data_IF_815598371317
#
_entry.id   IF_815598371317
#
_cell.length_a   1.000
_cell.length_b   1.000
_cell.length_c   1.000
_cell.angle_alpha   90.00
_cell.angle_beta   90.00
_cell.angle_gamma   90.00
#
_symmetry.space_group_name_H-M   'P 1'
#
loop_
_entity.id
_entity.type
_entity.pdbx_description
1 polymer ?
#
# COMPACT_ATOMS: atom_id res chain seq x y z
N UNK A 1 -9.30 42.12 -47.70
CA UNK A 1 -10.20 41.42 -46.62
C UNK A 1 -9.49 39.59 -46.94
N UNK A 2 -8.48 39.13 -47.32
CA UNK A 2 -7.45 38.51 -46.01
C UNK A 2 -8.55 37.93 -44.78
N UNK A 3 -8.53 36.69 -44.72
CA UNK A 3 -7.22 35.24 -44.53
C UNK A 3 -8.02 34.40 -45.04
N UNK A 4 -7.71 33.55 -45.85
CA UNK A 4 -6.77 32.26 -45.23
C UNK A 4 -7.74 31.11 -44.68
N UNK A 5 -7.63 29.71 -44.96
CA UNK A 5 -6.84 28.63 -45.69
C UNK A 5 -7.82 27.74 -46.36
N UNK A 6 -7.35 26.83 -47.12
CA UNK A 6 -8.16 25.57 -47.68
C UNK A 6 -7.58 24.58 -47.39
N UNK A 7 -8.38 22.98 -47.34
CA UNK A 7 -7.79 21.92 -48.07
C UNK A 7 -6.90 20.55 -47.72
N UNK A 8 -7.03 19.52 -46.76
CA UNK A 8 -6.98 18.26 -47.08
C UNK A 8 -5.41 17.76 -47.21
N UNK A 9 -5.52 16.85 -46.38
CA UNK A 9 -4.22 15.72 -45.92
C UNK A 9 -3.28 15.52 -46.78
N UNK A 10 -2.12 15.14 -45.91
CA UNK A 10 -1.32 13.80 -46.57
C UNK A 10 -0.26 14.17 -45.48
N UNK A 11 0.81 12.78 -45.10
CA UNK A 11 1.31 11.84 -43.95
C UNK A 11 2.72 12.23 -43.84
N UNK A 12 3.50 12.57 -43.51
CA UNK A 12 4.93 11.43 -43.14
C UNK A 12 5.78 12.08 -42.69
N UNK A 13 6.63 11.45 -41.54
CA UNK A 13 7.66 11.19 -40.58
C UNK A 13 8.85 12.18 -40.88
N UNK A 14 9.21 12.17 -38.95
CA UNK A 14 10.72 12.09 -39.18
C UNK A 14 10.72 10.59 -37.80
N UNK A 15 11.50 9.82 -38.20
CA UNK A 15 11.83 8.25 -37.58
C UNK A 15 13.27 8.45 -37.39
N UNK A 16 13.62 8.12 -36.09
CA UNK A 16 14.83 7.49 -35.54
C UNK A 16 14.76 6.39 -34.52
N UNK A 17 14.22 5.54 -34.92
CA UNK A 17 15.29 3.93 -34.57
C UNK A 17 16.09 4.04 -33.27
N UNK A 18 14.99 3.16 -32.53
CA UNK A 18 15.35 1.71 -31.60
C UNK A 18 14.82 0.61 -30.72
N UNK A 19 13.52 0.55 -31.57
CA UNK A 19 12.96 -1.34 -31.32
C UNK A 19 12.44 -1.27 -32.60
N UNK A 20 12.89 -1.38 -33.91
CA UNK A 20 13.16 -2.37 -34.59
C UNK A 20 13.58 -3.60 -34.91
N UNK A 21 13.58 -4.63 -34.64
CA UNK A 21 13.38 -6.28 -34.99
C UNK A 21 13.40 -7.20 -33.94
N UNK A 22 12.37 -6.75 -33.04
CA UNK A 22 12.49 -8.43 -32.03
C UNK A 22 10.40 -8.25 -31.29
N UNK A 23 9.67 -8.22 -32.79
CA UNK A 23 8.34 -9.00 -32.28
C UNK A 23 7.32 -9.21 -33.49
N UNK A 24 7.97 -9.60 -34.44
CA UNK A 24 7.50 -10.18 -35.80
C UNK A 24 7.07 -11.42 -35.34
N UNK A 25 7.79 -12.03 -34.10
CA UNK A 25 7.66 -13.82 -33.86
C UNK A 25 6.51 -13.92 -33.00
N UNK A 26 6.15 -12.74 -32.09
CA UNK A 26 5.40 -13.01 -30.94
C UNK A 26 4.16 -13.47 -31.29
N UNK A 27 3.38 -13.21 -32.75
CA UNK A 27 2.40 -13.63 -33.09
C UNK A 27 1.64 -15.06 -32.84
N UNK A 28 2.44 -15.73 -32.37
CA UNK A 28 2.24 -17.74 -32.46
C UNK A 28 2.97 -17.60 -30.86
N UNK A 29 2.91 -17.37 -30.28
CA UNK A 29 2.83 -17.38 -28.28
C UNK A 29 1.60 -17.06 -27.69
N UNK A 30 0.26 -17.38 -28.77
CA UNK A 30 -1.31 -17.42 -28.36
C UNK A 30 -1.06 -19.15 -27.90
N UNK A 31 -1.46 -20.05 -26.78
CA UNK A 31 -2.79 -19.40 -26.17
C UNK A 31 -2.01 -19.82 -24.38
N UNK A 32 -2.32 -18.78 -23.77
CA UNK A 32 -3.34 -19.41 -22.31
C UNK A 32 -4.68 -18.84 -21.90
N UNK A 33 -5.55 -18.60 -22.18
CA UNK A 33 -6.64 -18.06 -21.75
C UNK A 33 -6.27 -17.18 -20.82
N UNK A 34 -6.43 -16.24 -21.16
CA UNK A 34 -7.01 -14.68 -20.61
C UNK A 34 -6.48 -13.87 -19.17
N UNK A 35 -5.66 -14.54 -18.50
CA UNK A 35 -4.21 -14.53 -17.22
C UNK A 35 -3.08 -13.64 -17.97
N UNK A 36 -2.23 -14.40 -18.69
CA UNK A 36 -1.39 -14.49 -19.43
C UNK A 36 -0.50 -13.09 -19.44
N UNK A 37 -0.88 -11.95 -20.20
CA UNK A 37 -0.03 -10.72 -20.35
C UNK A 37 0.25 -10.06 -19.49
N UNK A 38 -0.85 -9.37 -18.77
CA UNK A 38 -0.49 -8.48 -17.72
C UNK A 38 0.14 -8.97 -16.31
N UNK A 39 0.01 -10.52 -16.37
CA UNK A 39 0.45 -11.02 -14.72
C UNK A 39 2.50 -10.85 -15.37
N UNK A 40 2.61 -11.34 -16.42
CA UNK A 40 4.04 -11.05 -16.53
C UNK A 40 4.67 -10.20 -16.47
N UNK A 41 3.79 -8.76 -17.30
CA UNK A 41 4.56 -7.65 -17.29
C UNK A 41 4.63 -7.02 -16.12
N UNK A 42 3.81 -7.64 -14.77
CA UNK A 42 3.87 -6.98 -13.61
C UNK A 42 5.00 -7.60 -13.05
N UNK A 43 5.25 -9.26 -13.06
CA UNK A 43 6.69 -10.37 -12.85
C UNK A 43 8.11 -9.36 -13.51
N UNK A 44 7.27 -9.48 -14.56
CA UNK A 44 9.08 -8.38 -15.03
C UNK A 44 9.23 -7.52 -14.23
N UNK A 45 8.47 -6.62 -14.29
CA UNK A 45 8.74 -5.18 -13.42
C UNK A 45 8.79 -4.95 -12.03
N UNK A 46 8.05 -6.18 -11.62
CA UNK A 46 8.77 -6.54 -10.51
C UNK A 46 10.26 -6.70 -10.01
N UNK A 47 10.85 -7.63 -10.85
CA UNK A 47 12.19 -8.43 -10.94
C UNK A 47 12.95 -7.44 -10.84
N UNK A 48 12.50 -6.68 -11.73
CA UNK A 48 13.88 -5.03 -11.95
C UNK A 48 13.71 -4.32 -10.38
N UNK A 49 12.30 -4.05 -9.97
CA UNK A 49 12.21 -3.42 -8.72
C UNK A 49 13.26 -4.33 -7.56
N UNK A 50 12.89 -5.38 -7.52
CA UNK A 50 14.35 -6.30 -6.76
C UNK A 50 15.24 -6.01 -7.04
N UNK A 51 15.81 -6.12 -8.48
CA UNK A 51 17.18 -5.90 -8.70
C UNK A 51 17.65 -4.52 -8.64
N UNK A 52 16.89 -3.67 -8.42
CA UNK A 52 17.58 -2.22 -8.15
C UNK A 52 17.67 -1.94 -6.63
N UNK A 53 16.76 -2.70 -6.25
CA UNK A 53 17.05 -2.71 -4.17
C UNK A 53 18.45 -3.36 -4.35
N UNK A 54 18.75 -4.04 -4.81
CA UNK A 54 19.93 -5.13 -4.33
C UNK A 54 20.95 -4.14 -5.02
N UNK A 55 21.29 -3.65 -6.07
CA UNK A 55 21.84 -2.78 -6.42
C UNK A 55 22.15 -1.54 -4.98
N UNK A 56 21.42 -1.18 -4.58
CA UNK A 56 20.94 0.25 -4.13
C UNK A 56 21.85 -0.38 -2.33
N UNK A 57 21.58 -1.19 -2.02
CA UNK A 57 21.81 -1.92 -0.77
C UNK A 57 23.16 -2.16 -0.99
N UNK A 58 23.79 -2.03 -1.92
CA UNK A 58 25.71 -2.50 -2.22
C UNK A 58 25.96 -1.38 -2.39
N UNK A 59 25.11 -0.09 -2.79
CA UNK A 59 26.20 1.05 -2.76
C UNK A 59 25.86 1.96 -1.68
N UNK A 60 24.81 1.64 -1.12
CA UNK A 60 25.29 2.03 0.68
C UNK A 60 26.36 2.00 1.67
N UNK A 61 26.56 1.20 1.34
CA UNK A 61 28.13 0.75 1.53
C UNK A 61 29.73 1.26 0.97
N UNK A 62 29.32 1.84 -0.19
CA UNK A 62 30.10 2.59 -0.90
C UNK A 62 30.07 4.05 -0.68
N UNK A 63 31.57 4.82 -0.67
CA UNK A 63 31.72 6.32 -0.23
C UNK A 63 31.41 7.17 -1.17
N UNK A 64 30.77 6.75 -2.11
CA UNK A 64 30.49 8.06 -3.39
C UNK A 64 29.04 8.10 -3.25
N UNK A 65 29.05 9.17 -3.34
CA UNK A 65 27.71 10.23 -2.86
C UNK A 65 26.59 10.52 -4.42
N UNK A 66 27.20 10.31 -5.32
CA UNK A 66 27.52 10.22 -6.82
C UNK A 66 26.69 8.69 -6.91
N UNK A 67 27.15 8.03 -7.15
CA UNK A 67 27.10 6.31 -7.09
C UNK A 67 25.54 6.02 -6.27
N UNK A 68 25.75 6.23 -5.16
CA UNK A 68 24.01 6.64 -4.20
C UNK A 68 23.09 7.36 -4.69
N UNK A 69 23.06 8.27 -5.47
CA UNK A 69 21.68 8.96 -6.31
C UNK A 69 21.73 8.78 -7.09
N UNK A 70 22.55 7.98 -7.94
CA UNK A 70 21.95 7.05 -9.25
C UNK A 70 21.33 6.21 -8.56
N UNK A 71 21.56 4.91 -7.58
CA UNK A 71 20.88 4.00 -7.53
C UNK A 71 19.75 4.41 -6.88
N UNK A 72 19.53 5.34 -6.36
CA UNK A 72 18.18 5.19 -5.46
C UNK A 72 17.24 6.15 -6.40
N UNK A 73 17.77 6.75 -8.09
CA UNK A 73 17.29 7.19 -8.79
C UNK A 73 16.63 5.84 -9.66
N UNK A 74 17.45 4.81 -10.02
CA UNK A 74 17.04 3.91 -10.63
C UNK A 74 15.93 2.94 -9.78
N UNK A 75 16.30 2.66 -9.00
CA UNK A 75 14.93 2.31 -7.48
C UNK A 75 14.40 2.81 -7.54
N UNK A 76 14.19 4.15 -7.77
CA UNK A 76 12.70 4.91 -7.75
C UNK A 76 11.67 4.88 -8.93
N UNK A 77 12.69 4.73 -10.35
CA UNK A 77 11.55 4.32 -11.52
C UNK A 77 11.50 3.10 -11.19
N UNK A 78 11.97 2.22 -10.63
CA UNK A 78 11.66 0.58 -10.89
C UNK A 78 10.63 0.49 -10.19
N UNK A 79 10.20 1.06 -9.03
CA UNK A 79 9.29 0.82 -8.01
C UNK A 79 7.93 1.71 -8.84
N UNK A 80 8.41 2.61 -9.57
CA UNK A 80 6.97 3.62 -10.54
C UNK A 80 6.99 2.70 -10.96
N UNK A 81 7.19 2.40 -12.04
CA UNK A 81 6.90 1.58 -12.98
C UNK A 81 6.55 0.39 -12.52
N UNK A 82 6.92 -0.46 -11.89
CA UNK A 82 6.61 -1.83 -10.92
C UNK A 82 4.70 -1.18 -10.63
N UNK A 83 4.61 -0.61 -9.89
CA UNK A 83 2.99 0.18 -9.56
C UNK A 83 2.24 0.33 -10.65
N UNK A 84 3.06 1.42 -11.86
CA UNK A 84 2.17 1.66 -13.09
C UNK A 84 1.80 0.31 -13.64
N UNK A 85 2.66 -1.00 -13.55
CA UNK A 85 1.88 -2.03 -14.57
C UNK A 85 1.05 -2.84 -13.13
N UNK A 86 0.80 -2.42 -12.01
CA UNK A 86 -0.51 -3.23 -11.20
C UNK A 86 -1.32 -2.30 -11.42
N UNK A 87 -1.00 -1.10 -11.65
CA UNK A 87 -2.74 0.09 -12.08
C UNK A 87 -3.28 0.07 -13.43
N UNK A 88 -2.16 -0.36 -14.43
CA UNK A 88 -2.79 -0.93 -15.68
C UNK A 88 -3.40 -1.96 -15.77
N UNK A 89 -3.29 -3.20 -14.57
CA UNK A 89 -3.54 -4.62 -14.99
C UNK A 89 -5.27 -4.32 -14.29
N UNK A 90 -5.50 -3.33 -13.19
CA UNK A 90 -6.96 -3.31 -12.45
C UNK A 90 -8.12 -2.26 -13.63
N UNK A 91 -7.06 -1.33 -14.69
CA UNK A 91 -8.10 -0.61 -15.63
C UNK A 91 -8.24 -1.36 -16.81
N UNK A 92 -7.23 -2.10 -17.25
CA UNK A 92 -7.14 -3.20 -18.54
C UNK A 92 -7.70 -4.26 -18.58
N UNK A 93 -7.48 -4.95 -17.09
CA UNK A 93 -7.81 -6.47 -16.58
C UNK A 93 -9.05 -6.64 -15.95
N UNK A 94 -9.29 -6.26 -14.86
CA UNK A 94 -10.51 -6.36 -13.68
C UNK A 94 -11.36 -5.27 -14.62
N UNK A 95 -11.36 -4.42 -14.50
CA UNK A 95 -12.32 -3.21 -14.86
C UNK A 95 -13.18 -4.01 -16.18
N UNK A 96 -12.07 -4.57 -17.21
CA UNK A 96 -13.24 -5.23 -18.52
C UNK A 96 -13.62 -6.80 -17.75
N UNK A 97 -12.85 -7.39 -17.24
CA UNK A 97 -13.55 -8.60 -16.30
C UNK A 97 -14.70 -7.70 -15.97
N UNK A 98 -14.42 -6.89 -15.07
CA UNK A 98 -16.09 -6.43 -14.45
C UNK A 98 -17.46 -6.42 -15.46
N UNK A 99 -17.34 -5.43 -16.09
CA UNK A 99 -17.53 -4.76 -17.25
C UNK A 99 -18.54 -5.79 -18.02
N UNK A 100 -17.52 -7.29 -18.42
CA UNK A 100 -18.18 -8.46 -18.94
C UNK A 100 -18.67 -9.41 -18.05
N UNK A 101 -19.08 -8.81 -16.99
CA UNK A 101 -19.57 -10.22 -16.11
C UNK A 101 -18.80 -11.00 -15.77
N UNK A 102 -17.43 -11.21 -15.50
CA UNK A 102 -16.46 -12.39 -15.52
C UNK A 102 -15.71 -12.65 -14.96
N UNK A 103 -15.31 -11.57 -13.72
CA UNK A 103 -14.61 -11.24 -12.31
C UNK A 103 -15.21 -12.11 -11.59
N UNK A 104 -14.42 -12.53 -10.84
CA UNK A 104 -14.76 -12.93 -9.47
C UNK A 104 -14.82 -12.04 -8.27
N UNK A 105 -15.94 -12.49 -7.70
CA UNK A 105 -16.18 -11.90 -6.03
C UNK A 105 -14.62 -10.78 -5.79
N UNK A 106 -13.58 -11.31 -5.46
CA UNK A 106 -12.56 -11.24 -5.15
C UNK A 106 -11.74 -9.77 -6.27
N UNK A 107 -11.82 -10.07 -7.51
CA UNK A 107 -11.77 -8.80 -8.15
C UNK A 107 -12.75 -7.39 -8.47
N UNK A 108 -14.10 -8.09 -8.63
CA UNK A 108 -14.91 -7.22 -8.08
C UNK A 108 -14.53 -6.37 -7.26
N UNK A 109 -14.91 -6.82 -5.45
CA UNK A 109 -14.23 -6.39 -4.40
C UNK A 109 -13.10 -5.28 -4.56
N UNK A 110 -11.76 -5.69 -5.57
CA UNK A 110 -10.04 -5.49 -6.03
C UNK A 110 -10.80 -3.93 -6.62
N UNK A 111 -11.78 -4.08 -7.20
CA UNK A 111 -12.14 -2.44 -8.17
C UNK A 111 -12.62 -1.70 -7.51
N UNK A 112 -13.85 -1.98 -7.00
CA UNK A 112 -14.39 -1.21 -5.72
C UNK A 112 -13.75 -0.57 -4.97
N UNK A 113 -12.66 -1.09 -4.25
CA UNK A 113 -11.72 -0.92 -3.15
C UNK A 113 -10.82 0.88 -4.36
N UNK A 114 -10.33 0.07 -5.10
CA UNK A 114 -9.32 0.92 -5.71
C UNK A 114 -10.03 2.18 -6.47
N UNK A 115 -11.57 2.28 -6.76
CA UNK A 115 -12.23 3.40 -6.81
C UNK A 115 -12.18 4.59 -6.17
N UNK A 116 -12.52 3.55 -4.26
CA UNK A 116 -12.83 4.02 -3.30
C UNK A 116 -11.49 4.97 -2.78
N UNK A 117 -10.61 4.50 -3.28
CA UNK A 117 -9.15 5.12 -2.49
C UNK A 117 -9.13 6.32 -3.97
N UNK A 118 -9.14 6.06 -5.13
CA UNK A 118 -9.35 7.48 -6.16
C UNK A 118 -10.14 8.45 -5.32
N UNK A 119 -11.15 8.84 -4.92
CA UNK A 119 -11.96 9.39 -4.74
C UNK A 119 -11.80 10.49 -4.11
N UNK A 120 -10.82 10.31 -2.91
CA UNK A 120 -10.00 11.12 -2.15
C UNK A 120 -8.82 12.07 -2.97
N UNK A 121 -8.52 12.22 -4.21
CA UNK A 121 -7.25 12.47 -4.71
C UNK A 121 -6.88 14.23 -5.20
N UNK A 122 -8.21 14.64 -4.70
CA UNK A 122 -8.10 16.64 -4.78
C UNK A 122 -7.88 16.65 -3.22
N UNK A 123 -8.89 16.05 -1.88
CA UNK A 123 -8.79 16.79 -0.76
C UNK A 123 -7.38 16.65 0.02
N UNK A 124 -6.89 15.28 -0.09
CA UNK A 124 -6.30 14.33 1.01
C UNK A 124 -5.24 13.58 -0.17
N UNK A 125 -4.30 14.27 -0.71
CA UNK A 125 -3.31 14.04 -1.42
C UNK A 125 -2.44 12.66 -1.14
N UNK A 126 -1.59 12.73 0.17
CA UNK A 126 -0.38 12.52 0.94
C UNK A 126 -1.20 11.31 1.48
N UNK A 127 -2.80 11.38 1.77
CA UNK A 127 -3.25 9.88 2.11
C UNK A 127 -3.52 9.41 1.25
N UNK A 128 -4.28 9.66 0.28
CA UNK A 128 -4.33 8.92 -1.53
C UNK A 128 -3.23 8.17 -1.56
N UNK A 129 -2.07 8.85 -2.15
CA UNK A 129 -0.60 9.05 -2.66
C UNK A 129 -0.64 7.08 -1.32
N UNK A 130 -0.26 7.61 -0.56
CA UNK A 130 -0.08 6.65 0.35
C UNK A 130 -1.03 4.98 0.62
N UNK A 131 -2.21 5.38 0.80
CA UNK A 131 -3.19 4.07 0.16
C UNK A 131 -2.75 3.16 -0.93
N UNK A 132 -3.07 4.03 -1.90
CA UNK A 132 -2.90 3.48 -3.42
C UNK A 132 -1.70 2.77 -3.23
N UNK A 133 -0.21 3.19 -2.93
CA UNK A 133 0.98 2.01 -2.41
C UNK A 133 0.45 0.91 -2.55
N UNK A 134 0.41 0.84 -0.89
CA UNK A 134 -0.61 0.08 -0.07
C UNK A 134 -1.50 -0.63 -0.62
N UNK A 135 -2.19 -0.58 -1.55
CA UNK A 135 -3.53 -1.11 -2.01
C UNK A 135 -2.81 -2.05 -3.21
N UNK A 136 -1.78 -1.41 -4.01
CA UNK A 136 -1.36 -2.04 -5.15
C UNK A 136 -0.21 -2.13 -4.79
N UNK A 137 0.42 -3.03 -3.86
CA UNK A 137 1.34 -3.55 -3.30
C UNK A 137 0.36 -4.85 -2.68
N UNK A 138 -0.41 -4.78 -1.97
CA UNK A 138 -1.49 -5.67 -1.34
C UNK A 138 -1.73 -6.29 -2.62
N UNK A 139 -2.44 -5.91 -3.04
CA UNK A 139 -3.46 -6.48 -4.66
C UNK A 139 -2.23 -7.60 -5.29
N UNK A 140 -1.06 -7.62 -5.15
CA UNK A 140 0.26 -8.17 -6.33
C UNK A 140 0.75 -9.01 -5.31
N UNK A 141 1.06 -8.76 -4.27
CA UNK A 141 1.54 -9.60 -3.32
C UNK A 141 -0.09 -11.12 -2.82
N UNK A 142 -1.34 -10.59 -2.60
CA UNK A 142 -2.53 -11.14 -2.56
C UNK A 142 -2.60 -12.20 -3.78
N UNK A 143 -2.74 -11.93 -4.41
CA UNK A 143 -2.60 -12.61 -6.31
C UNK A 143 -1.68 -13.58 -6.27
N UNK A 144 -0.25 -13.17 -5.57
CA UNK A 144 0.69 -14.39 -5.46
C UNK A 144 0.79 -15.58 -4.40
N UNK A 145 0.36 -14.69 -3.12
CA UNK A 145 -0.48 -15.94 -2.06
C UNK A 145 -1.70 -17.09 -2.45
N UNK A 146 -2.51 -16.50 -3.47
CA UNK A 146 -3.38 -17.05 -3.85
C UNK A 146 -3.13 -18.01 -5.14
N UNK A 147 -2.08 -17.91 -5.79
CA UNK A 147 -1.63 -18.45 -6.99
C UNK A 147 -1.10 -20.05 -6.44
N UNK A 148 -0.39 -20.12 -5.00
CA UNK A 148 -0.02 -21.21 -4.09
C UNK A 148 1.37 -21.29 -4.58
N UNK A 149 2.46 -20.44 -5.30
CA UNK A 149 3.16 -20.78 -6.14
C UNK A 149 3.98 -20.08 -4.75
N UNK A 150 5.06 -20.68 -4.32
CA UNK A 150 6.68 -19.82 -3.39
C UNK A 150 6.45 -18.34 -3.99
N UNK A 151 6.77 -17.84 -2.62
CA UNK A 151 6.77 -15.97 -3.25
C UNK A 151 8.28 -15.72 -3.04
N UNK A 152 9.01 -15.46 -3.97
CA UNK A 152 10.77 -15.25 -3.86
C UNK A 152 10.73 -14.13 -2.30
N UNK A 153 11.61 -14.50 -1.66
CA UNK A 153 11.87 -14.46 -0.64
C UNK A 153 12.45 -12.74 -0.59
N UNK A 154 13.06 -12.37 -1.18
CA UNK A 154 13.46 -11.03 -0.89
C UNK A 154 12.99 -9.85 -2.17
N UNK A 155 11.72 -10.58 -2.31
CA UNK A 155 10.61 -9.81 -3.14
C UNK A 155 9.40 -9.97 -1.83
N UNK A 156 9.47 -10.56 -0.80
CA UNK A 156 8.62 -10.64 0.10
C UNK A 156 9.38 -9.69 1.36
N UNK A 157 10.56 -9.86 1.74
CA UNK A 157 11.61 -8.90 1.92
C UNK A 157 11.02 -7.26 1.83
N UNK A 158 11.18 -7.00 0.58
CA UNK A 158 11.18 -5.55 0.09
C UNK A 158 9.77 -5.13 0.49
N UNK A 159 8.79 -5.98 0.19
CA UNK A 159 7.32 -5.98 0.15
C UNK A 159 7.30 -5.54 1.66
N UNK A 160 7.57 -6.19 2.68
CA UNK A 160 7.42 -5.66 4.33
C UNK A 160 8.19 -4.94 4.56
N UNK A 161 9.55 -4.47 4.24
CA UNK A 161 10.19 -3.40 4.65
C UNK A 161 9.41 -2.10 3.75
N UNK A 162 9.03 -2.06 2.50
CA UNK A 162 7.77 -0.86 1.74
C UNK A 162 6.96 -0.52 2.17
N UNK A 163 5.95 -1.58 3.05
CA UNK A 163 4.73 -1.40 3.28
C UNK A 163 5.07 -0.93 4.98
N UNK A 164 5.96 -1.40 5.01
CA UNK A 164 6.12 -0.26 6.84
C UNK A 164 6.28 0.83 6.45
N UNK A 165 7.06 1.24 5.54
CA UNK A 165 7.45 2.60 5.21
C UNK A 165 6.40 3.50 4.73
N UNK A 166 5.33 2.96 4.36
CA UNK A 166 4.30 3.65 3.62
C UNK A 166 3.43 4.09 4.78
N UNK A 167 3.19 2.64 5.55
CA UNK A 167 2.52 3.35 6.68
C UNK A 167 2.93 3.61 7.63
N UNK A 168 4.53 3.90 8.00
CA UNK A 168 4.92 4.84 8.47
C UNK A 168 4.89 6.75 8.38
N UNK A 169 4.62 6.40 6.68
CA UNK A 169 3.97 8.03 6.27
C UNK A 169 2.94 8.47 6.52
N UNK A 170 1.60 7.08 6.87
CA UNK A 170 0.37 7.27 6.58
C UNK A 170 0.03 7.73 7.54
N UNK A 171 0.54 7.04 9.32
CA UNK A 171 0.38 7.40 10.29
C UNK A 171 0.92 8.91 10.70
N UNK A 172 2.48 9.52 9.99
CA UNK A 172 3.09 10.19 10.18
C UNK A 172 1.68 11.50 9.94
N UNK A 173 1.18 11.34 8.72
CA UNK A 173 0.41 12.31 8.37
C UNK A 173 -0.98 12.45 8.95
N UNK A 174 -1.82 11.28 9.39
CA UNK A 174 -2.72 11.32 10.62
C UNK A 174 -2.16 12.56 11.58
N UNK A 175 -1.16 12.24 11.97
CA UNK A 175 -0.63 12.77 13.42
C UNK A 175 -0.27 14.25 13.42
N UNK A 176 -0.04 14.72 12.16
CA UNK A 176 0.39 15.86 11.87
C UNK A 176 -1.30 16.99 11.43
N UNK A 177 -1.89 16.18 10.74
CA UNK A 177 -3.49 16.75 10.78
C UNK A 177 -4.14 17.02 11.81
N UNK A 178 -3.83 15.84 12.89
CA UNK A 178 -4.75 15.95 14.40
C UNK A 178 -3.55 17.08 15.12
N UNK A 179 -2.34 17.06 15.35
CA UNK A 179 -1.62 18.77 15.70
C UNK A 179 -2.33 19.88 14.96
N UNK A 180 -2.46 19.85 13.57
CA UNK A 180 -2.94 21.33 12.70
C UNK A 180 -4.42 21.79 13.33
N UNK A 181 -4.75 21.48 14.62
CA UNK A 181 -6.38 21.48 15.80
C UNK A 181 -7.33 22.78 15.28
N UNK A 182 -6.95 23.84 14.58
CA UNK A 182 -7.33 25.50 14.02
C UNK A 182 -8.54 25.12 12.66
N UNK A 183 -8.44 24.32 12.53
CA UNK A 183 -9.61 23.72 11.71
C UNK A 183 -10.03 23.01 11.09
N UNK A 184 -10.21 21.61 11.87
CA UNK A 184 -10.47 20.43 12.08
C UNK A 184 -12.19 20.27 13.04
N UNK A 185 -12.83 19.96 12.30
CA UNK A 185 -14.23 19.72 13.13
C UNK A 185 -13.54 18.44 13.36
N UNK A 186 -14.78 18.24 14.99
CA UNK A 186 -14.53 16.99 16.32
C UNK A 186 -14.95 15.65 15.39
N UNK A 187 -16.03 15.71 14.17
CA UNK A 187 -16.12 14.40 12.95
C UNK A 187 -15.40 13.94 12.39
N UNK A 188 -14.50 14.95 11.72
CA UNK A 188 -13.02 15.23 11.23
C UNK A 188 -11.81 14.82 12.04
N UNK A 189 -11.90 14.86 13.14
CA UNK A 189 -10.73 14.51 14.25
C UNK A 189 -10.91 13.29 14.86
N UNK A 190 -12.22 12.53 14.66
CA UNK A 190 -12.80 11.32 14.88
C UNK A 190 -12.93 9.97 13.68
N UNK A 191 -12.81 10.79 12.74
CA UNK A 191 -12.40 10.27 11.31
C UNK A 191 -11.12 9.85 11.27
N UNK A 192 -10.27 10.58 11.10
CA UNK A 192 -8.79 10.19 11.11
C UNK A 192 -8.16 9.46 12.67
N UNK A 193 -8.74 9.27 14.20
CA UNK A 193 -8.27 8.77 14.64
C UNK A 193 -9.07 7.32 14.29
N UNK A 194 -10.09 6.74 13.72
CA UNK A 194 -10.95 5.44 12.94
C UNK A 194 -9.39 5.30 12.14
N UNK A 195 -9.24 5.91 11.18
CA UNK A 195 -8.21 6.05 10.08
C UNK A 195 -6.69 5.08 11.01
N UNK A 196 -6.27 5.98 11.96
CA UNK A 196 -5.31 5.89 12.71
C UNK A 196 -5.47 3.86 13.32
N UNK A 197 -6.57 3.71 13.80
CA UNK A 197 -6.78 2.55 14.73
C UNK A 197 -6.71 1.48 13.19
N UNK A 198 -7.22 1.69 12.68
CA UNK A 198 -7.58 0.97 10.99
C UNK A 198 -6.33 0.35 10.55
N UNK A 199 -5.69 1.73 10.06
CA UNK A 199 -4.35 1.36 9.80
C UNK A 199 -2.98 0.56 10.77
N UNK A 200 -3.55 1.25 11.93
CA UNK A 200 -2.69 0.11 12.92
C UNK A 200 -2.84 -1.44 12.93
N UNK A 201 -4.31 -1.85 13.02
CA UNK A 201 -4.83 -3.54 12.58
C UNK A 201 -4.54 -3.89 11.65
N UNK A 202 -4.37 -3.57 10.53
CA UNK A 202 -4.12 -4.09 9.06
C UNK A 202 -2.67 -4.04 9.08
N UNK A 203 -1.90 -3.01 9.70
CA UNK A 203 -0.27 -3.53 9.76
C UNK A 203 0.19 -4.82 10.62
N UNK A 204 -0.61 -4.76 11.62
CA UNK A 204 0.06 -5.15 13.05
C UNK A 204 -0.26 -6.81 12.41
N UNK A 205 -1.24 -7.18 11.40
CA UNK A 205 -2.15 -8.04 11.16
C UNK A 205 -1.20 -8.70 9.57
N UNK A 206 -1.36 -8.12 8.83
CA UNK A 206 -0.93 -8.24 7.31
C UNK A 206 0.62 -8.15 7.44
N UNK A 207 1.56 -7.00 7.66
CA UNK A 207 2.86 -7.11 7.30
C UNK A 207 3.92 -7.32 8.98
N UNK A 208 3.17 -6.72 9.65
CA UNK A 208 4.29 -7.05 11.31
C UNK A 208 4.67 -8.88 11.14
N UNK A 209 3.97 -9.70 10.42
CA UNK A 209 4.26 -10.76 10.62
C UNK A 209 5.71 -11.42 10.07
N UNK A 210 4.99 -10.79 8.53
CA UNK A 210 6.58 -10.56 7.41
C UNK A 210 7.57 -9.73 8.09
N UNK A 211 7.34 -9.00 8.20
CA UNK A 211 8.60 -7.97 9.09
C UNK A 211 9.08 -8.51 9.88
N UNK A 212 9.12 -9.13 11.00
CA UNK A 212 9.41 -10.13 12.13
C UNK A 212 9.93 -11.26 10.63
N UNK A 213 9.36 -11.69 10.39
CA UNK A 213 9.99 -13.12 9.62
C UNK A 213 11.40 -12.54 8.86
N UNK A 214 11.62 -11.50 8.55
CA UNK A 214 12.23 -11.55 7.51
C UNK A 214 13.76 -10.21 8.67
N UNK A 215 13.52 -9.66 10.03
CA UNK A 215 13.76 -9.31 10.99
C UNK A 215 15.47 -9.93 10.75
N UNK A 216 16.63 -8.87 11.27
CA UNK A 216 17.79 -9.45 11.33
C UNK A 216 18.12 -9.07 12.60
N UNK A 217 17.69 -8.20 13.83
CA UNK A 217 18.00 -7.56 14.69
C UNK A 217 16.28 -8.17 15.31
N UNK A 218 16.86 -8.84 16.94
CA UNK A 218 15.91 -9.22 17.70
C UNK A 218 15.27 -7.60 18.05
N UNK A 219 14.32 -6.69 17.35
CA UNK A 219 13.62 -5.56 17.53
C UNK A 219 12.24 -5.92 18.09
N UNK A 220 11.81 -6.91 17.66
CA UNK A 220 10.30 -7.05 18.23
C UNK A 220 10.58 -7.83 19.59
N UNK A 221 11.59 -8.03 20.32
CA UNK A 221 11.06 -8.85 21.75
C UNK A 221 10.77 -8.28 22.75
N UNK A 222 11.08 -7.04 22.80
CA UNK A 222 10.11 -6.21 23.83
C UNK A 222 8.43 -5.69 23.77
N UNK A 223 7.94 -7.03 22.02
CA UNK A 223 6.58 -6.35 22.22
C UNK A 223 6.31 -7.80 21.44
N UNK A 224 6.72 -8.79 21.95
CA UNK A 224 6.23 -9.97 21.65
C UNK A 224 5.28 -10.80 22.69
N UNK A 225 4.93 -9.89 23.67
CA UNK A 225 3.87 -10.66 24.40
C UNK A 225 2.20 -9.79 24.33
N UNK A 226 2.51 -8.35 23.66
CA UNK A 226 2.05 -7.73 23.10
C UNK A 226 1.09 -7.96 21.86
N UNK A 227 1.88 -8.78 20.92
CA UNK A 227 1.73 -9.45 19.81
C UNK A 227 0.67 -10.64 19.92
N UNK A 228 1.56 -11.41 21.04
CA UNK A 228 0.95 -13.05 21.28
C UNK A 228 -0.76 -12.47 22.07
N UNK A 229 -0.38 -11.87 22.71
CA UNK A 229 -1.93 -11.35 23.60
C UNK A 229 -3.06 -10.84 22.19
N UNK A 230 -2.65 -9.73 21.26
CA UNK A 230 -3.18 -9.05 20.22
C UNK A 230 -3.62 -10.37 19.68
N UNK A 231 -2.75 -11.44 19.25
CA UNK A 231 -3.70 -12.96 18.40
C UNK A 231 -4.24 -13.28 19.19
N UNK A 232 -4.18 -13.36 20.66
CA UNK A 232 -4.89 -14.74 20.97
C UNK A 232 -6.56 -14.14 21.02
N UNK A 233 -6.80 -12.78 20.28
CA UNK A 233 -8.44 -12.00 20.73
C UNK A 233 -8.93 -12.77 19.16
N UNK A 234 -9.36 -13.89 18.74
CA UNK A 234 -9.86 -14.83 17.70
C UNK A 234 -11.81 -14.94 18.13
N UNK A 235 -12.24 -14.95 16.88
CA UNK A 235 -13.43 -15.25 16.13
C UNK A 235 -14.54 -13.60 16.96
N UNK A 236 -16.04 -13.89 17.23
CA UNK A 236 -16.60 -12.58 17.10
C UNK A 236 -16.20 -12.40 18.94
N UNK A 237 -15.40 -11.00 19.04
CA UNK A 237 -14.82 -10.06 20.01
C UNK A 237 -16.65 -9.69 20.23
N UNK A 238 -16.64 -9.69 21.58
CA UNK A 238 -17.65 -8.43 22.44
C UNK A 238 -16.92 -7.15 22.35
N UNK A 239 -17.81 -6.17 22.63
CA UNK A 239 -17.06 -4.44 22.97
C UNK A 239 -15.93 -4.29 23.57
N UNK A 240 -16.23 -5.05 24.74
CA UNK A 240 -14.50 -5.47 25.98
C UNK A 240 -13.69 -5.58 25.48
N UNK A 241 -13.65 -6.94 24.37
CA UNK A 241 -12.68 -7.37 23.79
C UNK A 241 -11.97 -6.79 22.54
N UNK A 242 -13.33 -5.92 22.38
CA UNK A 242 -12.43 -4.36 20.96
C UNK A 242 -11.68 -3.86 21.69
N UNK A 243 -12.32 -3.02 22.71
CA UNK A 243 -11.58 -2.29 22.95
C UNK A 243 -9.82 -2.67 23.60
N UNK A 244 -10.00 -3.70 24.57
CA UNK A 244 -8.91 -4.40 24.78
C UNK A 244 -8.15 -4.35 23.55
N UNK A 245 -8.18 -4.91 22.93
CA UNK A 245 -7.21 -5.02 22.08
C UNK A 245 -6.78 -4.14 20.78
N UNK A 246 -7.90 -2.60 20.73
CA UNK A 246 -7.34 -1.65 20.55
C UNK A 246 -6.42 -1.00 21.21
N UNK A 247 -6.84 -1.20 22.45
CA UNK A 247 -5.67 -0.84 23.68
C UNK A 247 -4.06 -2.18 23.39
N UNK A 248 -4.15 -2.68 23.38
CA UNK A 248 -2.82 -3.61 22.69
C UNK A 248 -2.08 -2.60 21.21
N UNK A 249 -3.28 -2.70 20.49
CA UNK A 249 -2.34 -2.28 19.12
C UNK A 249 -1.91 -0.73 19.52
N UNK A 250 -2.31 -0.05 20.08
CA UNK A 250 -1.73 1.17 20.73
C UNK A 250 -0.36 1.05 21.80
N UNK A 251 -0.63 -0.02 21.95
CA UNK A 251 1.01 -0.36 23.38
C UNK A 251 2.08 -0.66 21.78
N UNK A 252 1.47 -1.76 21.21
CA UNK A 252 2.52 -2.21 20.16
C UNK A 252 2.90 -0.70 19.16
N UNK A 253 1.88 -0.06 18.96
CA UNK A 253 2.53 1.02 17.71
C UNK A 253 3.60 2.01 18.34
N UNK A 254 3.44 2.12 19.94
CA UNK A 254 4.53 3.25 20.76
C UNK A 254 5.85 2.77 20.58
N UNK A 255 6.10 1.50 20.25
CA UNK A 255 7.63 1.01 19.88
C UNK A 255 7.66 0.90 17.80
N UNK A 256 6.58 0.70 17.40
CA UNK A 256 6.98 0.30 16.39
C UNK A 256 6.88 1.66 15.46
N UNK A 257 6.46 2.73 15.69
CA UNK A 257 5.83 3.95 14.97
C UNK A 257 6.02 5.13 15.76
N UNK A 258 7.57 5.97 16.90
CA UNK A 258 7.59 6.31 17.65
C UNK A 258 7.45 7.15 17.02
N UNK A 259 8.30 7.63 15.77
CA UNK A 259 8.44 9.06 15.06
C UNK A 259 7.07 9.38 13.84
N UNK A 260 6.77 8.53 13.65
CA UNK A 260 4.91 8.46 13.03
C UNK A 260 4.16 9.03 14.07
N UNK A 261 3.94 8.14 15.08
CA UNK A 261 2.86 8.37 15.52
C UNK A 261 2.85 8.74 16.96
N UNK A 262 3.82 10.65 17.27
CA UNK A 262 4.30 10.50 18.46
C UNK A 262 3.41 10.13 19.56
N UNK A 263 3.66 10.48 20.93
CA UNK A 263 3.46 10.20 22.12
C UNK A 263 2.14 10.89 22.82
N UNK A 264 1.93 12.46 22.38
CA UNK A 264 0.90 13.03 22.72
C UNK A 264 -0.41 12.78 21.79
N UNK A 265 -0.13 11.86 20.10
CA UNK A 265 -0.98 11.73 19.62
C UNK A 265 -1.82 9.79 20.04
N UNK A 266 -0.96 9.33 19.99
CA UNK A 266 -1.12 8.09 21.30
C UNK A 266 -2.43 8.48 22.54
N UNK A 267 -1.82 8.97 23.05
CA UNK A 267 -2.26 9.65 24.55
C UNK A 267 -3.90 10.24 23.71
N UNK A 268 -4.27 11.33 23.08
CA UNK A 268 -5.68 11.64 22.31
C UNK A 268 -6.14 10.30 21.67
N UNK A 269 -5.49 9.39 21.29
CA UNK A 269 -6.15 7.84 21.09
C UNK A 269 -6.72 7.22 22.27
N UNK A 270 -6.22 7.17 23.01
CA UNK A 270 -5.97 5.99 24.38
C UNK A 270 -7.62 7.27 24.88
N UNK A 271 -7.58 8.32 25.32
CA UNK A 271 -8.60 9.18 25.56
C UNK A 271 -9.99 8.71 24.63
N UNK A 272 -9.84 8.97 23.48
CA UNK A 272 -11.11 8.41 22.63
C UNK A 272 -11.17 6.74 22.98
N UNK A 273 -10.68 5.73 23.48
CA UNK A 273 -10.92 4.53 23.77
C UNK A 273 -12.02 4.74 25.11
N UNK A 274 -11.15 5.34 25.87
CA UNK A 274 -11.95 5.53 27.37
C UNK A 274 -13.28 6.34 27.02
N UNK A 275 -13.30 7.30 26.33
CA UNK A 275 -14.29 8.01 25.95
C UNK A 275 -15.63 6.99 25.66
N UNK A 276 -15.14 6.08 24.43
CA UNK A 276 -16.13 5.33 24.54
C UNK A 276 -16.70 4.41 25.37
N UNK A 277 -15.25 3.64 25.84
CA UNK A 277 -16.00 2.23 26.56
C UNK A 277 -16.81 3.23 28.01
N UNK A 278 -16.54 4.64 28.73
CA UNK A 278 -17.28 5.38 29.12
C UNK A 278 -18.84 5.52 28.72
N UNK A 279 -18.95 5.74 27.01
CA UNK A 279 -20.47 5.52 26.63
C UNK A 279 -21.19 4.24 26.40
N UNK A 280 -20.67 3.24 26.00
CA UNK A 280 -21.00 1.72 26.62
C UNK A 280 -21.60 1.53 27.40
N UNK A 281 -20.73 1.50 28.69
CA UNK A 281 -21.22 1.58 30.46
C UNK A 281 -22.00 2.36 30.23
N UNK A 282 -22.54 3.14 30.35
CA UNK A 282 -23.53 4.64 30.18
C UNK A 282 -25.14 3.88 29.90
N UNK A 283 -24.30 3.41 28.84
CA UNK A 283 -25.96 2.89 27.77
C UNK A 283 -26.32 1.83 28.55
N UNK A 284 -25.24 0.77 29.45
CA UNK A 284 -25.52 -0.57 29.53
C UNK A 284 -26.48 -0.12 31.06
N UNK A 285 -25.79 0.49 31.95
CA UNK A 285 -26.68 1.04 32.95
C UNK A 285 -28.40 1.67 33.10
N UNK A 286 -28.61 1.66 31.82
CA UNK A 286 -30.01 2.64 31.29
C UNK A 286 -31.00 1.81 31.21
N UNK A 287 -30.35 0.30 31.48
CA UNK A 287 -31.43 -0.73 31.09
C UNK A 287 -31.52 -1.70 32.68
#
# INVERSE_FOLDING_TARGET
MEQAKSKTLKIITTNTNFIGRVASTIRNILVPTKIGMNSFLISMKRRAYIKSEKILEKVKEAPSKSQREEAERKYNIAYEEYLEAIDKYIMDSIYAKVRTDRATKVEKRALADYYKINTNKSEQYEEYKNKKQLFLLSLDYKVLKASGKKIDEKYEELYAVKETKIYRNLLKNYSVRLADNRLISNEKKNGIYMEIFRSLAEYVKEILPLEMKHSKINKYSKIQSEIDRYNSYLGKLDEKDNLERTIILLNISRTLFTHSLPMPVIEECFRKIIERYKKSFNEYNKC
#
